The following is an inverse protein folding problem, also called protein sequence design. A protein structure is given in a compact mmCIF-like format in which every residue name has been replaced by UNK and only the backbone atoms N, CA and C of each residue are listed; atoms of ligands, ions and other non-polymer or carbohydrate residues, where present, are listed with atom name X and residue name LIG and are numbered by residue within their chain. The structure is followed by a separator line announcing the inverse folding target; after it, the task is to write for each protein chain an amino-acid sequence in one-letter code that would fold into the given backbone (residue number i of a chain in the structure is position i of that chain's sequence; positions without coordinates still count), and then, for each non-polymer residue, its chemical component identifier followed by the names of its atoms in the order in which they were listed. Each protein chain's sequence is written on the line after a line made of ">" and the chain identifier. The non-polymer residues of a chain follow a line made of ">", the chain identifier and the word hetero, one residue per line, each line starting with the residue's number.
data_IF_550205948617
#
_entry.id   IF_550205948617
#
_cell.length_a   1.000
_cell.length_b   1.000
_cell.length_c   1.000
_cell.angle_alpha   90.00
_cell.angle_beta   90.00
_cell.angle_gamma   90.00
#
_symmetry.space_group_name_H-M   'P 1'
#
loop_
_entity.id
_entity.type
_entity.pdbx_description
1 polymer ?
#
# COMPACT_ATOMS: atom_id res chain seq x y z
N UNK A 1 -20.79 3.20 -28.33
CA UNK A 1 -20.47 2.89 -27.05
C UNK A 1 -20.57 3.72 -26.37
N UNK A 2 -21.22 2.92 -24.73
CA UNK A 2 -21.96 3.75 -23.59
C UNK A 2 -21.56 5.06 -23.70
N UNK A 3 -22.16 6.07 -23.60
CA UNK A 3 -21.84 7.77 -23.02
C UNK A 3 -21.03 7.87 -21.98
N UNK A 4 -21.27 6.54 -20.99
CA UNK A 4 -20.84 6.79 -19.33
C UNK A 4 -19.29 6.16 -19.50
N UNK A 5 -18.95 5.31 -20.05
CA UNK A 5 -17.63 4.99 -20.58
C UNK A 5 -16.50 5.91 -21.41
N UNK A 6 -17.38 6.97 -22.22
CA UNK A 6 -16.50 7.67 -22.82
C UNK A 6 -16.30 8.94 -21.85
N UNK A 7 -17.08 9.33 -20.65
CA UNK A 7 -17.12 10.46 -20.10
C UNK A 7 -15.88 9.73 -19.09
N UNK A 8 -15.59 8.57 -18.74
CA UNK A 8 -15.14 8.00 -17.81
C UNK A 8 -14.04 8.05 -18.54
N UNK A 9 -13.96 7.59 -19.66
CA UNK A 9 -12.29 7.36 -20.42
C UNK A 9 -11.46 8.87 -20.24
N UNK A 10 -12.62 9.81 -20.60
CA UNK A 10 -12.38 11.43 -20.87
C UNK A 10 -11.20 11.97 -19.19
N UNK A 11 -12.19 11.75 -18.40
CA UNK A 11 -11.86 12.08 -16.51
C UNK A 11 -10.85 11.26 -16.67
N UNK A 12 -10.53 9.86 -17.07
CA UNK A 12 -9.40 9.26 -16.65
C UNK A 12 -7.84 10.11 -17.40
N UNK A 13 -8.28 10.18 -18.57
CA UNK A 13 -6.53 11.01 -19.08
C UNK A 13 -6.95 12.34 -18.76
N UNK A 14 -7.46 13.20 -17.96
CA UNK A 14 -7.22 14.63 -17.32
C UNK A 14 -6.86 14.50 -15.89
N UNK A 15 -7.42 13.11 -15.58
CA UNK A 15 -6.67 13.08 -13.92
C UNK A 15 -5.46 12.54 -13.90
N UNK A 16 -4.97 11.09 -14.80
CA UNK A 16 -3.63 10.54 -14.92
C UNK A 16 -2.78 11.86 -15.62
N UNK A 17 -3.25 13.15 -16.30
CA UNK A 17 -2.50 14.30 -16.66
C UNK A 17 -2.06 15.09 -15.45
N UNK A 18 -2.78 15.06 -14.51
CA UNK A 18 -2.53 16.17 -13.34
C UNK A 18 -1.32 15.20 -12.65
N UNK A 19 -1.84 14.33 -12.35
CA UNK A 19 -1.33 13.28 -11.28
C UNK A 19 0.10 13.28 -11.53
N UNK A 20 0.45 13.22 -13.33
CA UNK A 20 1.97 12.98 -13.72
C UNK A 20 2.39 14.67 -13.64
N UNK A 21 1.69 15.64 -13.41
CA UNK A 21 2.24 17.18 -13.10
C UNK A 21 2.74 17.33 -11.64
N UNK A 22 2.02 16.57 -10.80
CA UNK A 22 2.40 16.78 -9.38
C UNK A 22 3.58 16.60 -8.56
N UNK A 23 4.46 17.53 -8.30
CA UNK A 23 5.79 17.06 -8.18
C UNK A 23 5.85 16.38 -6.91
N UNK A 24 4.73 16.13 -6.29
CA UNK A 24 4.63 14.84 -5.14
C UNK A 24 4.70 13.50 -5.63
N UNK A 25 4.28 13.31 -6.75
CA UNK A 25 3.87 12.37 -7.20
C UNK A 25 5.64 11.75 -8.01
N UNK A 26 6.09 12.71 -8.43
CA UNK A 26 7.59 12.46 -8.96
C UNK A 26 8.35 12.05 -7.36
N UNK A 27 8.40 12.78 -6.39
CA UNK A 27 8.91 13.16 -5.27
C UNK A 27 8.80 11.50 -4.28
N UNK A 28 7.17 11.14 -5.00
CA UNK A 28 7.14 9.71 -4.22
C UNK A 28 7.84 8.51 -5.51
N UNK A 29 7.81 8.55 -6.65
CA UNK A 29 8.41 8.42 -7.25
C UNK A 29 9.91 7.60 -7.07
N UNK A 30 10.82 8.50 -6.79
CA UNK A 30 11.88 8.62 -6.41
C UNK A 30 12.60 8.48 -4.81
N UNK A 31 11.59 8.98 -3.70
CA UNK A 31 11.59 8.45 -2.22
C UNK A 31 10.85 6.91 -1.90
N UNK A 32 10.33 6.49 -2.56
CA UNK A 32 9.70 5.12 -2.19
C UNK A 32 11.20 4.20 -2.31
N UNK A 33 11.84 4.09 -3.62
CA UNK A 33 12.65 3.09 -3.93
C UNK A 33 14.52 3.66 -3.50
N UNK A 34 14.53 5.03 -3.06
CA UNK A 34 15.34 5.32 -2.09
C UNK A 34 15.50 4.96 -0.66
N UNK A 35 14.46 5.01 -0.27
CA UNK A 35 13.76 4.70 1.31
C UNK A 35 14.45 2.93 1.07
N UNK A 36 13.74 1.96 0.27
CA UNK A 36 13.98 0.36 -0.14
C UNK A 36 15.40 0.71 0.42
N UNK A 37 16.47 1.50 -0.59
CA UNK A 37 18.14 1.34 -0.56
C UNK A 37 18.68 1.48 0.62
N UNK A 38 18.22 3.02 1.44
CA UNK A 38 18.80 2.66 2.14
C UNK A 38 18.33 2.15 3.44
N UNK A 39 16.93 1.60 3.76
CA UNK A 39 16.79 0.58 4.68
C UNK A 39 17.66 -0.59 4.49
N UNK A 40 18.18 -0.68 3.23
CA UNK A 40 18.67 -2.22 3.10
C UNK A 40 20.24 -2.00 3.28
N UNK A 41 20.84 -0.71 3.02
CA UNK A 41 22.16 -0.46 3.75
C UNK A 41 22.26 -0.63 5.00
N UNK A 42 21.08 0.66 5.49
CA UNK A 42 21.12 0.24 7.10
C UNK A 42 21.04 -1.50 7.53
N UNK A 43 20.43 -2.20 7.04
CA UNK A 43 20.42 -4.14 7.78
C UNK A 43 21.54 -4.42 7.48
N UNK A 44 22.13 -3.98 6.31
CA UNK A 44 23.20 -5.09 5.84
C UNK A 44 24.72 -4.17 6.83
N UNK A 45 23.79 -3.32 6.91
CA UNK A 45 25.90 -2.01 8.08
C UNK A 45 25.88 -2.23 9.41
N UNK A 46 24.79 -2.36 9.98
CA UNK A 46 24.43 -2.40 11.53
C UNK A 46 23.83 -3.58 11.58
N UNK A 47 23.05 -4.56 10.99
CA UNK A 47 22.95 -5.45 11.66
C UNK A 47 24.32 -7.11 11.48
N UNK A 48 24.23 -7.93 12.40
CA UNK A 48 24.46 -8.91 12.41
C UNK A 48 24.06 -9.63 10.82
N UNK A 49 24.68 -10.51 10.40
CA UNK A 49 24.17 -11.43 8.82
C UNK A 49 22.79 -11.43 8.97
N UNK A 50 21.95 -10.96 8.19
CA UNK A 50 20.70 -11.10 8.36
C UNK A 50 20.30 -12.06 6.53
N UNK A 51 19.44 -12.79 6.67
CA UNK A 51 18.88 -13.62 5.89
C UNK A 51 18.32 -13.35 4.54
N UNK A 52 18.36 -13.42 3.62
CA UNK A 52 18.41 -12.51 2.61
C UNK A 52 16.94 -12.96 2.28
N UNK A 53 15.91 -13.17 2.81
CA UNK A 53 14.25 -13.30 3.15
C UNK A 53 13.61 -12.49 3.87
N UNK A 54 14.74 -11.86 4.85
CA UNK A 54 14.13 -11.33 6.31
C UNK A 54 14.48 -9.75 5.43
N UNK A 55 15.37 -10.00 4.89
CA UNK A 55 16.25 -8.46 4.29
C UNK A 55 15.66 -8.16 3.49
N UNK A 56 14.87 -8.97 2.09
CA UNK A 56 13.85 -8.39 1.39
C UNK A 56 12.50 -8.25 2.41
N UNK A 57 12.16 -8.78 3.01
CA UNK A 57 10.77 -8.15 3.49
C UNK A 57 10.71 -6.92 4.89
N UNK A 58 11.91 -6.75 5.16
CA UNK A 58 11.86 -5.60 6.04
C UNK A 58 12.48 -4.26 4.93
N UNK A 59 13.02 -4.59 3.89
CA UNK A 59 13.91 -3.15 3.00
C UNK A 59 12.06 -3.01 2.31
N UNK A 60 11.23 -4.12 1.82
CA UNK A 60 10.28 -4.24 0.54
C UNK A 60 9.17 -2.96 2.01
N UNK A 61 8.79 -3.46 3.32
CA UNK A 61 7.90 -3.02 4.20
C UNK A 61 8.04 -1.83 4.26
N UNK A 62 9.59 -1.45 4.71
CA UNK A 62 9.32 0.19 4.54
C UNK A 62 9.24 0.92 3.27
N UNK A 63 9.55 0.30 2.28
CA UNK A 63 8.85 1.29 0.64
C UNK A 63 7.59 1.00 0.56
N UNK A 64 6.45 0.19 1.39
CA UNK A 64 5.67 0.04 1.34
C UNK A 64 4.89 1.06 2.18
N UNK A 65 5.37 1.06 3.86
CA UNK A 65 4.96 2.69 4.53
C UNK A 65 5.44 3.45 4.01
N UNK A 66 6.16 4.01 3.65
CA UNK A 66 6.71 5.51 2.74
C UNK A 66 5.78 5.52 1.74
N UNK A 67 5.20 4.20 0.88
CA UNK A 67 4.27 4.73 -0.49
C UNK A 67 2.70 4.68 0.46
N UNK A 68 2.18 4.12 1.18
CA UNK A 68 1.30 4.26 2.01
C UNK A 68 0.92 5.88 2.63
N UNK A 69 1.81 6.65 3.24
CA UNK A 69 2.31 7.67 3.08
C UNK A 69 1.74 8.72 2.24
N UNK A 70 2.50 8.78 1.16
CA UNK A 70 2.74 9.11 -0.27
C UNK A 70 0.94 9.19 -0.75
N UNK A 71 0.44 8.24 -1.11
CA UNK A 71 -0.82 7.85 -1.20
C UNK A 71 -1.67 8.61 -0.84
N UNK A 72 -1.85 8.30 0.59
CA UNK A 72 -2.51 9.14 1.18
C UNK A 72 -2.64 10.82 1.50
N UNK A 73 -1.63 11.44 1.14
CA UNK A 73 -1.10 12.64 1.08
C UNK A 73 -2.33 13.02 -0.62
N UNK A 74 -1.59 11.95 -1.39
CA UNK A 74 -2.05 12.59 -2.98
C UNK A 74 -3.62 12.33 -2.23
N UNK A 75 -4.08 11.47 -2.21
CA UNK A 75 -5.55 11.04 -1.87
C UNK A 75 -6.37 12.41 -1.28
N UNK A 76 -5.88 12.59 -0.09
CA UNK A 76 -6.35 13.82 0.60
C UNK A 76 -5.89 15.41 0.01
N UNK A 77 -5.41 15.39 -1.18
CA UNK A 77 -5.29 16.33 -2.07
C UNK A 77 -5.89 16.35 -3.30
N UNK A 78 -6.35 15.22 -3.54
CA UNK A 78 -7.06 14.86 -4.46
C UNK A 78 -8.31 15.72 -5.07
N UNK A 79 -9.18 15.98 -4.17
CA UNK A 79 -10.55 16.85 -4.50
C UNK A 79 -10.49 18.28 -4.09
N UNK A 80 -9.57 18.43 -3.04
CA UNK A 80 -9.67 19.74 -2.36
C UNK A 80 -8.66 21.18 -3.37
N UNK A 81 -7.42 20.30 -4.13
CA UNK A 81 -6.69 21.08 -5.13
C UNK A 81 -7.36 22.00 -6.25
N UNK A 82 -8.90 21.28 -6.43
CA UNK A 82 -9.70 21.55 -7.67
C UNK A 82 -10.55 22.52 -6.86
N UNK A 83 -10.85 22.46 -5.66
CA UNK A 83 -12.10 23.71 -4.74
C UNK A 83 -11.11 24.72 -4.68
N UNK A 84 -9.84 25.34 -4.24
CA UNK A 84 -8.99 26.27 -4.10
C UNK A 84 -9.12 26.56 -5.62
N UNK A 85 -8.36 25.77 -6.41
CA UNK A 85 -8.47 26.91 -7.75
C UNK A 85 -10.30 26.91 -8.54
N UNK A 86 -11.01 26.98 -7.81
CA UNK A 86 -12.30 27.01 -8.35
C UNK A 86 -12.83 26.43 -9.25
N UNK A 87 -11.72 25.31 -9.73
CA UNK A 87 -12.74 24.52 -11.02
C UNK A 87 -13.40 23.45 -10.72
N UNK A 88 -13.85 23.35 -9.57
CA UNK A 88 -14.76 22.09 -8.86
C UNK A 88 -15.96 22.74 -8.88
N UNK A 89 -16.59 24.41 -9.45
CA UNK A 89 -17.69 24.51 -10.05
C UNK A 89 -17.79 24.37 -11.36
N UNK A 90 -16.46 24.48 -12.07
CA UNK A 90 -16.32 23.81 -13.38
C UNK A 90 -16.83 22.55 -13.82
N UNK A 91 -16.38 22.08 -12.92
CA UNK A 91 -16.53 19.97 -12.48
C UNK A 91 -17.98 19.70 -12.51
N UNK A 92 -18.73 20.77 -11.79
CA UNK A 92 -20.01 20.32 -11.08
C UNK A 92 -21.19 20.47 -12.03
N UNK A 93 -20.36 21.76 -13.05
CA UNK A 93 -21.27 22.61 -14.09
C UNK A 93 -20.89 21.79 -15.67
N UNK A 94 -19.84 20.47 -15.53
CA UNK A 94 -20.01 20.16 -16.55
C UNK A 94 -20.83 18.71 -17.01
N UNK A 95 -21.16 18.01 -17.59
CA UNK A 95 -22.00 17.21 -17.89
C UNK A 95 -21.71 15.84 -17.20
N UNK A 96 -20.70 15.61 -17.02
CA UNK A 96 -19.82 14.77 -16.15
C UNK A 96 -20.73 14.30 -14.91
N UNK A 97 -20.68 13.29 -14.54
CA UNK A 97 -21.89 12.65 -12.87
C UNK A 97 -20.69 13.02 -11.72
N UNK A 98 -20.71 13.09 -10.74
CA UNK A 98 -19.90 13.09 -9.74
C UNK A 98 -19.02 12.08 -9.38
N UNK A 99 -20.01 11.19 -9.74
CA UNK A 99 -19.65 9.61 -9.21
C UNK A 99 -18.45 9.11 -9.98
N UNK A 100 -18.50 9.35 -11.29
CA UNK A 100 -18.02 9.37 -12.64
C UNK A 100 -16.37 9.72 -12.42
N UNK A 101 -16.90 11.04 -11.84
CA UNK A 101 -15.88 12.34 -11.46
C UNK A 101 -14.24 11.25 -10.26
N UNK A 102 -15.17 10.91 -9.30
CA UNK A 102 -14.55 10.44 -8.56
C UNK A 102 -14.11 9.19 -8.86
N UNK A 103 -15.15 7.90 -9.71
CA UNK A 103 -14.21 6.85 -10.00
C UNK A 103 -13.10 6.80 -10.38
N UNK A 104 -12.90 8.72 -11.26
CA UNK A 104 -11.78 8.31 -12.49
C UNK A 104 -10.19 8.72 -11.49
N UNK A 105 -10.97 9.33 -10.71
CA UNK A 105 -9.34 9.60 -9.06
C UNK A 105 -9.63 8.36 -8.72
N UNK A 106 -10.56 7.59 -8.04
CA UNK A 106 -10.00 6.65 -7.53
C UNK A 106 -9.49 5.32 -8.20
N UNK A 107 -9.19 5.39 -9.33
CA UNK A 107 -8.57 4.61 -10.74
C UNK A 107 -7.20 5.14 -10.72
N UNK A 108 -7.27 6.39 -10.89
CA UNK A 108 -5.76 7.01 -11.15
C UNK A 108 -5.19 6.73 -10.04
N UNK A 109 -5.97 6.69 -8.36
CA UNK A 109 -4.77 6.51 -7.47
C UNK A 109 -4.61 5.24 -7.14
N UNK A 110 -5.42 3.98 -7.76
CA UNK A 110 -5.36 2.87 -7.66
C UNK A 110 -4.01 2.36 -8.16
N UNK A 111 -4.01 2.56 -9.80
CA UNK A 111 -2.44 2.78 -10.68
C UNK A 111 -1.32 3.42 -9.89
N UNK A 112 -1.64 4.58 -9.73
CA UNK A 112 -0.31 5.02 -9.05
C UNK A 112 0.04 4.29 -7.41
N UNK A 113 -0.40 3.42 -7.05
CA UNK A 113 -0.55 2.88 -5.84
C UNK A 113 0.23 1.38 -6.43
N UNK A 114 -0.70 0.42 -7.44
CA UNK A 114 0.30 -0.18 -8.29
C UNK A 114 1.59 0.37 -8.52
N UNK A 115 1.90 1.49 -9.20
CA UNK A 115 3.15 1.59 -9.57
C UNK A 115 4.51 1.96 -8.70
N UNK A 116 3.66 2.78 -7.04
CA UNK A 116 4.46 2.79 -6.23
C UNK A 116 4.94 1.06 -5.07
N UNK A 117 3.80 0.40 -5.37
CA UNK A 117 4.03 -1.16 -4.91
C UNK A 117 4.74 -1.78 -5.53
N UNK A 118 5.01 -1.39 -7.25
CA UNK A 118 6.06 -2.31 -7.56
C UNK A 118 7.11 -2.04 -8.08
N UNK A 119 7.31 -0.51 -7.46
CA UNK A 119 8.64 0.33 -7.33
C UNK A 119 9.65 -0.35 -6.58
N UNK A 120 8.87 -0.45 -5.63
CA UNK A 120 9.80 -1.14 -3.98
C UNK A 120 9.68 -2.35 -4.30
N UNK A 121 8.74 -3.07 -4.60
CA UNK A 121 9.45 -4.65 -4.54
C UNK A 121 10.66 -4.81 -5.88
N UNK A 122 10.83 -4.52 -6.99
CA UNK A 122 11.38 -4.44 -8.01
C UNK A 122 13.00 -3.57 -7.19
N UNK A 123 12.43 -2.69 -6.47
CA UNK A 123 14.07 -1.91 -5.34
C UNK A 123 14.99 -3.16 -4.60
N UNK A 124 13.86 -3.40 -3.63
CA UNK A 124 14.46 -4.70 -2.70
C UNK A 124 14.80 -5.65 -3.30
N UNK A 125 14.04 -6.07 -4.29
CA UNK A 125 14.40 -7.30 -5.10
C UNK A 125 15.70 -7.14 -5.90
N UNK A 126 16.25 -6.40 -6.32
CA UNK A 126 17.45 -5.57 -6.84
C UNK A 126 18.79 -5.39 -5.15
N UNK A 127 18.45 -4.80 -4.41
CA UNK A 127 18.77 -4.86 -3.38
C UNK A 127 19.46 -5.95 -2.62
N UNK A 128 18.06 -6.78 -2.62
CA UNK A 128 18.16 -8.65 -1.89
C UNK A 128 19.44 -9.39 -2.94
N UNK A 129 19.15 -9.33 -3.95
CA UNK A 129 20.00 -9.82 -5.05
C UNK A 129 21.82 -9.39 -4.64
N UNK A 130 22.13 -7.85 -5.02
CA UNK A 130 23.43 -7.39 -4.27
C UNK A 130 23.51 -7.79 -2.95
N UNK A 131 22.84 -7.90 -2.17
CA UNK A 131 23.06 -8.57 -0.75
C UNK A 131 23.74 -9.78 -0.82
N UNK A 132 23.31 -10.52 -1.34
CA UNK A 132 24.31 -11.84 -2.02
C UNK A 132 23.53 -12.60 -2.19
N UNK A 133 21.92 -12.63 -2.33
CA UNK A 133 20.43 -13.50 -3.29
C UNK A 133 20.13 -14.32 -1.86
N UNK A 134 19.20 -14.88 -2.81
CA UNK A 134 18.25 -15.55 -2.33
C UNK A 134 19.31 -17.09 -2.09
N UNK A 135 19.93 -17.73 -1.30
CA UNK A 135 20.67 -18.89 -1.11
C UNK A 135 19.69 -19.94 -0.43
N UNK A 136 19.90 -21.10 -0.38
CA UNK A 136 19.37 -22.10 0.50
C UNK A 136 19.53 -22.02 1.56
N UNK A 137 18.53 -22.23 2.30
CA UNK A 137 18.86 -22.07 3.65
C UNK A 137 18.42 -23.34 4.48
N UNK A 138 19.26 -24.29 5.35
CA UNK A 138 19.09 -25.24 5.79
C UNK A 138 18.76 -25.09 7.15
N UNK A 139 17.67 -25.16 7.44
CA UNK A 139 16.81 -25.01 8.95
C UNK A 139 17.17 -26.27 9.36
N UNK A 140 17.19 -25.66 10.67
CA UNK A 140 18.12 -26.91 11.63
C UNK A 140 16.81 -26.97 12.64
N UNK A 141 16.00 -28.22 12.82
CA UNK A 141 14.93 -28.20 13.48
C UNK A 141 14.47 -28.81 14.72
N UNK A 142 14.94 -27.89 15.69
CA UNK A 142 15.19 -28.62 17.29
C UNK A 142 14.15 -29.75 17.36
N UNK A 143 14.31 -30.92 17.42
CA UNK A 143 13.63 -32.23 17.85
C UNK A 143 13.56 -32.97 17.08
N UNK A 144 13.78 -32.62 15.54
CA UNK A 144 14.13 -33.83 14.42
C UNK A 144 15.10 -34.02 14.36
N UNK A 145 16.50 -34.99 14.30
CA UNK A 145 17.39 -35.27 13.36
C UNK A 145 17.66 -34.63 12.21
N UNK A 146 16.29 -34.56 11.53
CA UNK A 146 16.46 -34.04 9.68
C UNK A 146 16.42 -32.76 9.62
N UNK A 147 17.39 -32.06 8.93
CA UNK A 147 17.68 -30.87 8.69
C UNK A 147 16.56 -30.62 6.79
N UNK A 148 15.69 -30.04 7.55
CA UNK A 148 14.99 -29.65 6.01
C UNK A 148 15.85 -28.48 5.10
N UNK A 149 16.31 -28.61 4.00
CA UNK A 149 17.29 -27.73 3.00
C UNK A 149 16.06 -26.87 1.92
N UNK A 150 15.43 -26.01 2.52
CA UNK A 150 14.99 -25.00 1.49
C UNK A 150 15.45 -24.73 0.46
N UNK A 151 15.20 -25.08 -1.05
CA UNK A 151 15.71 -24.29 -1.83
C UNK A 151 15.70 -23.01 -2.13
N UNK A 152 16.54 -22.18 -2.58
CA UNK A 152 16.64 -20.85 -2.56
C UNK A 152 15.35 -20.61 -3.74
N UNK A 153 14.80 -21.03 -4.48
CA UNK A 153 13.92 -20.98 -5.23
C UNK A 153 12.87 -20.65 -4.39
N UNK A 154 12.54 -21.62 -3.89
CA UNK A 154 11.15 -21.95 -2.95
C UNK A 154 10.66 -20.66 -1.99
N UNK A 155 12.13 -20.41 -1.17
CA UNK A 155 12.10 -19.50 -0.57
C UNK A 155 11.60 -17.80 -1.00
N UNK A 156 12.62 -17.60 -2.62
CA UNK A 156 11.86 -16.35 -3.00
C UNK A 156 10.60 -16.43 -3.46
N UNK A 157 10.34 -17.49 -3.87
CA UNK A 157 8.92 -17.16 -4.50
C UNK A 157 7.74 -17.48 -2.48
N UNK A 158 8.32 -17.85 -1.71
CA UNK A 158 7.23 -17.69 -0.47
C UNK A 158 7.62 -16.54 0.09
N UNK A 159 8.55 -15.73 0.32
CA UNK A 159 8.85 -14.08 0.02
C UNK A 159 8.65 -13.28 -0.20
N UNK A 160 8.45 -13.45 -1.65
CA UNK A 160 7.85 -13.00 -2.69
C UNK A 160 5.96 -13.07 -1.98
N UNK A 161 5.21 -14.08 -2.10
CA UNK A 161 3.89 -14.38 -1.60
C UNK A 161 3.78 -13.48 -0.35
N UNK A 162 4.34 -13.50 0.34
CA UNK A 162 4.12 -12.46 1.78
C UNK A 162 4.08 -11.21 1.76
N UNK A 163 4.62 -10.68 0.85
CA UNK A 163 4.98 -9.30 0.24
C UNK A 163 4.06 -8.74 -0.53
N UNK A 164 3.91 -9.77 -1.41
CA UNK A 164 2.82 -8.84 -2.76
C UNK A 164 1.32 -9.00 -1.32
N UNK A 165 0.96 -9.79 -0.66
CA UNK A 165 0.05 -9.48 0.47
C UNK A 165 -0.12 -8.26 1.50
N UNK A 166 1.10 -7.67 1.35
CA UNK A 166 1.12 -6.18 1.63
C UNK A 166 0.75 -5.48 0.30
N UNK A 167 0.25 -5.26 -0.41
CA UNK A 167 -0.14 -4.48 -1.57
C UNK A 167 -1.51 -3.96 -1.90
N UNK A 168 -2.47 -5.22 -1.34
CA UNK A 168 -3.88 -4.52 -0.58
C UNK A 168 -4.13 -3.34 0.63
N UNK A 169 -3.16 -3.35 1.29
CA UNK A 169 -3.16 -2.69 2.53
C UNK A 169 -2.92 -1.24 1.94
N UNK A 170 -2.01 -1.12 1.21
CA UNK A 170 -1.72 0.41 0.37
C UNK A 170 -3.29 1.05 -0.35
N UNK A 171 -4.17 0.12 -0.63
CA UNK A 171 -5.08 0.89 -1.47
C UNK A 171 -5.81 1.24 -0.29
N UNK A 172 -5.75 0.93 0.69
CA UNK A 172 -6.81 1.49 2.14
C UNK A 172 -6.25 3.21 2.05
N UNK A 173 -4.98 3.31 2.09
CA UNK A 173 -4.36 4.50 2.37
C UNK A 173 -4.62 5.54 1.42
N UNK A 174 -4.72 4.95 0.07
CA UNK A 174 -4.90 5.70 -1.19
C UNK A 174 -6.86 6.22 -1.31
N UNK A 175 -7.59 5.11 -0.62
CA UNK A 175 -9.09 5.08 -0.33
C UNK A 175 -9.78 6.18 0.28
N UNK A 176 -8.66 6.27 2.10
CA UNK A 176 -8.91 6.71 3.07
C UNK A 176 -8.73 8.21 2.71
N UNK A 177 -7.69 8.17 1.77
CA UNK A 177 -7.04 9.55 1.80
C UNK A 177 -8.45 10.63 0.81
N UNK A 178 -9.03 9.45 -0.31
CA UNK A 178 -10.32 9.84 -1.27
C UNK A 178 -11.24 10.85 -0.45
N UNK A 179 -11.86 9.33 0.85
CA UNK A 179 -12.74 10.11 1.28
C UNK A 179 -12.76 11.07 2.30
N UNK A 180 -11.28 11.32 2.71
CA UNK A 180 -11.23 12.43 3.28
C UNK A 180 -11.01 13.73 2.33
N UNK A 181 -10.85 13.99 1.79
CA UNK A 181 -10.45 14.40 1.03
C UNK A 181 -12.13 15.45 0.07
N UNK A 182 -12.72 13.87 -0.29
CA UNK A 182 -14.09 14.53 -0.19
C UNK A 182 -15.28 14.92 0.74
N UNK A 183 -15.04 15.13 1.89
CA UNK A 183 -15.52 15.39 3.49
C UNK A 183 -14.87 16.75 4.01
N UNK A 184 -13.45 17.14 3.70
CA UNK A 184 -13.22 18.16 4.20
C UNK A 184 -12.53 19.19 3.49
N UNK A 185 -13.19 20.18 3.21
CA UNK A 185 -12.46 21.67 1.89
C UNK A 185 -11.32 21.66 2.19
N UNK A 186 -10.29 22.03 3.10
CA UNK A 186 -9.28 22.44 3.77
C UNK A 186 -8.22 21.22 3.22
N UNK A 187 -7.34 21.42 2.34
CA UNK A 187 -6.55 20.56 2.06
C UNK A 187 -5.17 20.29 3.06
N UNK A 188 -4.85 21.06 4.01
CA UNK A 188 -4.40 21.07 5.65
C UNK A 188 -4.79 20.17 5.87
N UNK A 189 -5.87 20.31 6.44
CA UNK A 189 -6.78 19.72 7.06
C UNK A 189 -7.05 17.97 7.21
N UNK A 190 -7.61 18.15 5.76
CA UNK A 190 -7.70 16.92 5.45
C UNK A 190 -6.67 15.99 5.42
N UNK A 191 -4.93 16.43 5.04
CA UNK A 191 -3.99 15.72 5.38
C UNK A 191 -3.87 14.99 6.61
N UNK A 192 -3.62 16.37 7.58
CA UNK A 192 -3.70 15.71 9.44
C UNK A 192 -4.53 15.23 9.06
N UNK A 193 -6.00 15.14 9.05
CA UNK A 193 -6.90 14.04 9.82
C UNK A 193 -6.52 12.55 9.17
N UNK A 194 -6.49 12.45 7.77
CA UNK A 194 -5.99 11.44 7.35
C UNK A 194 -4.47 10.81 8.04
N UNK A 195 -3.72 11.26 8.06
CA UNK A 195 -2.49 11.37 9.14
C UNK A 195 -2.98 10.43 10.02
N UNK A 196 -3.95 11.31 10.81
CA UNK A 196 -4.03 11.01 12.70
C UNK A 196 -4.85 9.45 12.42
N UNK A 197 -6.07 9.28 11.59
CA UNK A 197 -6.91 8.16 10.89
C UNK A 197 -5.90 7.11 10.98
N UNK A 198 -5.07 7.13 10.24
CA UNK A 198 -4.28 5.93 9.69
C UNK A 198 -2.85 5.71 10.39
N UNK A 199 -2.18 6.71 11.80
CA UNK A 199 -1.71 6.60 12.81
C UNK A 199 -2.33 5.92 13.56
N UNK A 200 -3.70 5.73 14.07
CA UNK A 200 -4.39 5.37 15.28
C UNK A 200 -5.17 4.51 14.78
N UNK A 201 -5.46 4.14 13.30
CA UNK A 201 -5.73 2.42 13.11
C UNK A 201 -4.40 1.81 13.21
N UNK A 202 -3.09 2.24 12.31
CA UNK A 202 -2.16 1.25 12.92
C UNK A 202 -1.78 1.19 14.11
N UNK A 203 -2.08 2.13 15.12
CA UNK A 203 -1.61 2.32 16.65
C UNK A 203 -2.31 0.69 17.28
N UNK A 204 -3.41 1.11 16.86
CA UNK A 204 -4.61 -0.36 17.24
C UNK A 204 -4.21 -1.60 17.17
N UNK A 205 -3.89 -1.48 15.66
CA UNK A 205 -3.44 -2.84 15.07
C UNK A 205 -2.33 -3.38 16.23
N UNK A 206 -1.26 -2.74 16.28
CA UNK A 206 -0.35 -2.57 16.94
C UNK A 206 -0.46 -3.57 18.62
N UNK A 207 -1.32 -2.85 19.43
CA UNK A 207 -1.79 -2.89 20.71
C UNK A 207 -2.23 -4.03 20.81
N UNK A 208 -3.62 -4.29 19.84
CA UNK A 208 -4.70 -5.05 19.89
C UNK A 208 -4.35 -6.09 18.25
N UNK A 209 -3.38 -7.35 18.54
CA UNK A 209 -3.38 -7.97 17.84
C UNK A 209 -4.60 -9.38 17.12
N UNK A 210 -5.69 -8.99 17.76
CA UNK A 210 -6.91 -9.58 17.51
C UNK A 210 -7.43 -9.04 16.15
N UNK A 211 -7.26 -7.31 16.31
CA UNK A 211 -8.12 -6.61 15.51
C UNK A 211 -7.33 -5.97 14.12
N UNK A 212 -5.61 -6.50 14.52
CA UNK A 212 -4.61 -6.09 13.33
C UNK A 212 -4.90 -6.74 11.62
N UNK A 213 -5.71 -7.89 11.58
CA UNK A 213 -6.64 -8.37 10.14
C UNK A 213 -7.47 -7.12 9.97
N UNK A 214 -8.28 -6.35 10.65
CA UNK A 214 -9.32 -5.36 10.42
C UNK A 214 -8.94 -4.21 10.52
N UNK A 215 -7.03 -3.91 10.44
CA UNK A 215 -6.64 -2.36 10.19
C UNK A 215 -5.53 -2.45 9.49
N UNK A 216 -5.93 -1.93 8.04
CA UNK A 216 -5.05 -2.04 6.75
C UNK A 216 -3.31 -1.44 7.35
N UNK A 217 -3.30 -0.30 8.32
CA UNK A 217 -2.17 0.43 8.43
C UNK A 217 -1.19 -0.97 9.01
N UNK A 218 -1.25 -0.99 9.79
CA UNK A 218 -1.08 -2.49 10.69
C UNK A 218 -0.49 -3.76 9.96
N UNK A 219 -1.43 -3.97 8.72
CA UNK A 219 -0.91 -5.00 8.09
C UNK A 219 0.30 -4.98 7.06
N UNK A 220 1.04 -3.50 7.08
CA UNK A 220 1.84 -2.94 6.54
C UNK A 220 3.33 -3.27 7.27
N UNK A 221 3.12 -3.46 8.51
CA UNK A 221 4.37 -3.77 9.25
C UNK A 221 4.30 -5.22 9.81
N UNK A 222 3.77 -6.03 9.33
CA UNK A 222 3.16 -7.54 9.87
C UNK A 222 4.05 -7.87 9.38
N UNK A 223 4.43 -8.48 7.59
CA UNK A 223 4.90 -9.22 6.96
C UNK A 223 6.46 -9.56 7.59
N UNK A 224 7.38 -8.51 7.92
CA UNK A 224 8.75 -8.33 8.96
C UNK A 224 7.81 -9.00 10.08
N UNK A 225 7.12 -8.99 11.36
CA UNK A 225 6.83 -9.85 12.56
C UNK A 225 6.36 -10.88 12.02
N UNK A 226 5.70 -11.56 11.09
CA UNK A 226 5.58 -12.59 10.59
C UNK A 226 6.73 -13.46 10.30
N UNK A 227 7.76 -12.81 9.35
CA UNK A 227 8.91 -13.56 9.25
C UNK A 227 9.32 -13.89 10.48
N UNK A 228 9.59 -12.59 11.43
CA UNK A 228 10.15 -12.84 12.64
C UNK A 228 9.68 -14.21 13.72
N UNK A 229 8.45 -14.00 13.53
CA UNK A 229 7.49 -15.33 14.16
C UNK A 229 8.24 -16.48 13.49
N UNK A 230 7.80 -16.64 12.12
CA UNK A 230 8.26 -17.72 11.65
C UNK A 230 9.69 -18.25 11.76
N UNK A 231 10.52 -17.10 11.67
CA UNK A 231 11.99 -17.75 11.55
C UNK A 231 12.30 -17.99 12.96
N UNK A 232 11.35 -17.77 14.47
CA UNK A 232 11.52 -18.10 15.57
C UNK A 232 10.45 -19.49 15.96
N UNK A 233 9.66 -19.85 14.79
CA UNK A 233 8.56 -21.02 14.84
C UNK A 233 9.10 -21.66 13.82
N UNK A 234 9.70 -22.71 13.90
CA UNK A 234 10.78 -23.70 13.13
C UNK A 234 10.57 -25.05 12.73
N UNK A 235 8.67 -25.17 12.49
CA UNK A 235 8.28 -26.33 12.03
C UNK A 235 7.23 -26.91 11.40
N UNK A 236 5.71 -25.39 12.05
CA UNK A 236 5.14 -25.99 11.76
C UNK A 236 3.90 -25.08 10.45
N UNK A 237 4.48 -24.07 10.06
CA UNK A 237 3.85 -23.04 9.08
C UNK A 237 3.83 -22.98 7.68
N UNK A 238 4.78 -23.89 7.05
CA UNK A 238 4.53 -23.92 5.73
C UNK A 238 3.06 -23.97 5.15
N UNK A 239 2.45 -25.23 5.21
CA UNK A 239 1.28 -25.47 4.82
C UNK A 239 -0.07 -24.36 5.26
N UNK A 240 0.21 -23.67 6.24
CA UNK A 240 -0.84 -22.49 6.80
C UNK A 240 -0.71 -21.47 5.94
N UNK A 241 0.65 -20.83 5.77
CA UNK A 241 0.79 -19.58 4.88
C UNK A 241 0.18 -19.66 3.21
N UNK A 242 0.70 -21.05 2.60
CA UNK A 242 -0.06 -20.99 1.53
C UNK A 242 -1.48 -20.95 1.50
N UNK A 243 -2.45 -21.56 2.73
CA UNK A 243 -3.73 -21.02 2.60
C UNK A 243 -3.61 -19.54 3.31
N UNK A 244 -2.89 -18.88 4.10
CA UNK A 244 -3.02 -17.81 4.17
C UNK A 244 -2.88 -16.45 2.78
N UNK A 245 -2.03 -16.72 2.11
CA UNK A 245 -1.62 -15.46 0.90
C UNK A 245 -2.53 -15.23 0.29
N UNK A 246 -3.63 -16.96 -0.06
CA UNK A 246 -4.66 -16.21 -1.14
C UNK A 246 -5.81 -16.29 -0.82
N UNK A 247 -6.14 -17.22 1.15
CA UNK A 247 -7.84 -16.95 1.18
C UNK A 247 -8.29 -15.97 2.13
N UNK A 248 -7.30 -15.39 2.60
CA UNK A 248 -7.46 -14.99 4.07
C UNK A 248 -7.74 -13.61 4.39
N UNK A 249 -8.07 -12.95 5.44
CA UNK A 249 -8.67 -11.90 5.38
C UNK A 249 -7.81 -10.65 5.43
N UNK A 250 -6.76 -10.38 5.12
CA UNK A 250 -5.49 -9.50 4.87
C UNK A 250 -5.31 -9.03 3.66
N UNK A 251 -5.69 -10.32 2.75
CA UNK A 251 -6.19 -9.64 1.15
C UNK A 251 -7.61 -8.88 0.86
N UNK A 252 -8.70 -9.58 1.66
CA UNK A 252 -9.75 -9.16 0.48
C UNK A 252 -10.09 -7.92 1.76
N UNK A 253 -9.83 -7.79 2.94
CA UNK A 253 -10.33 -7.20 4.22
C UNK A 253 -10.14 -5.51 3.98
N UNK A 254 -8.81 -5.64 2.95
CA UNK A 254 -8.39 -3.57 2.57
C UNK A 254 -8.56 -3.65 1.52
N UNK A 255 -9.05 -4.48 0.88
CA UNK A 255 -9.68 -4.25 -1.02
C UNK A 255 -11.39 -4.05 -0.63
N UNK A 256 -12.08 -4.74 0.37
CA UNK A 256 -13.52 -4.39 0.87
C UNK A 256 -13.34 -3.40 1.72
N UNK A 257 -12.44 -2.48 2.38
CA UNK A 257 -12.56 -1.66 3.18
C UNK A 257 -12.64 -0.78 2.03
N UNK A 258 -11.36 -0.14 1.41
CA UNK A 258 -11.28 0.48 -0.18
C UNK A 258 -12.34 0.83 -0.87
N UNK A 259 -12.73 -0.66 -0.99
CA UNK A 259 -14.55 -0.34 -2.10
C UNK A 259 -15.63 0.43 -1.36
N UNK A 260 -15.47 0.34 -0.52
CA UNK A 260 -16.50 0.66 0.87
C UNK A 260 -16.24 2.35 1.16
N UNK A 261 -15.11 2.49 1.42
CA UNK A 261 -14.42 4.32 1.82
C UNK A 261 -14.68 4.63 0.26
N UNK A 262 -14.29 4.20 -0.77
CA UNK A 262 -14.59 4.94 -1.85
C UNK A 262 -15.93 4.92 -2.26
N UNK A 263 -17.17 4.10 -2.06
CA UNK A 263 -18.42 4.53 -2.08
C UNK A 263 -19.02 5.30 -1.39
N UNK A 264 -18.65 5.37 0.38
CA UNK A 264 -18.63 6.48 0.92
C UNK A 264 -18.34 7.62 0.67
N UNK A 265 -17.11 8.03 -0.04
CA UNK A 265 -16.63 9.11 -0.36
C UNK A 265 -17.37 9.64 -1.67
N UNK A 266 -18.09 8.72 -2.29
CA UNK A 266 -19.11 9.00 -3.48
C UNK A 266 -20.21 9.55 -3.32
N UNK A 267 -20.97 9.21 -1.58
CA UNK A 267 -22.03 9.37 -1.26
C UNK A 267 -21.81 11.01 -0.69
N UNK A 268 -20.51 10.99 -0.12
CA UNK A 268 -20.37 12.29 0.94
C UNK A 268 -20.06 12.96 -0.28
N UNK A 269 -19.21 13.14 -1.23
CA UNK A 269 -19.02 14.02 -2.10
C UNK A 269 -20.54 14.54 -3.04
N UNK A 270 -21.11 13.97 -3.52
CA UNK A 270 -22.57 13.80 -4.28
C UNK A 270 -23.63 14.87 -3.46
N UNK A 271 -23.51 14.54 -1.49
CA UNK A 271 -24.51 15.55 -1.02
C UNK A 271 -23.53 17.11 -0.67
N UNK A 272 -22.26 16.83 -0.94
CA UNK A 272 -21.39 18.15 -0.43
C UNK A 272 -22.11 19.30 -1.02
N UNK A 273 -22.53 20.55 -0.69
CA UNK A 273 -22.86 21.83 -1.26
C UNK A 273 -21.79 22.41 -2.26
N UNK A 274 -21.95 22.82 -3.02
CA UNK A 274 -21.13 23.36 -3.97
C UNK A 274 -21.29 25.33 -3.85
N UNK A 275 -19.87 25.46 -2.91
CA UNK A 275 -19.67 26.53 -1.88
C UNK A 275 -18.59 27.67 -3.05
#
# INVERSE_FOLDING_TARGET
>A
MNPLINDLLRCLRFESRKLVRRNLFWMSLAAVPLTVVLSGWAATTLAQPVESYALFAEVSSWGFLLAAFFLLVLGCSSVNEEGICGALRAVRCRPVSPAVYLLAKALVLAVATLVLATLALIAAYLWTERAGGFHAVSIVIPGLEDTEVYSAAAMKHFTLGLTIAQVPPLFFSSGLGLLVSAAIDSSGLAVVLGLLISAGLGGLGSVQTDLAPLCPPALLTRPMELLGELARANEAVQPQVEAWTLTSAPVWGPLLVTGVTTLVAMLVFSKRPVR
#
